data_IF_095239333474
#
_entry.id   IF_095239333474
#
_cell.length_a   1.000
_cell.length_b   1.000
_cell.length_c   1.000
_cell.angle_alpha   90.00
_cell.angle_beta   90.00
_cell.angle_gamma   90.00
#
_symmetry.space_group_name_H-M   'P 1'
#
loop_
_entity.id
_entity.type
_entity.pdbx_description
1 polymer ?
#
# COMPACT_ATOMS: atom_id res chain seq x y z
N UNK A 1 23.98 -15.65 -37.13
CA UNK A 1 22.68 -15.69 -36.56
C UNK A 1 21.86 -16.17 -35.68
N UNK A 2 22.46 -17.65 -35.02
CA UNK A 2 21.62 -17.79 -33.67
C UNK A 2 22.13 -17.73 -32.69
N UNK A 3 23.47 -16.85 -32.53
CA UNK A 3 23.78 -16.07 -31.42
C UNK A 3 22.84 -15.14 -31.38
N UNK A 4 22.52 -13.60 -32.21
CA UNK A 4 21.33 -12.88 -31.86
C UNK A 4 19.96 -12.69 -31.82
N UNK A 5 19.90 -14.32 -32.40
CA UNK A 5 18.26 -15.56 -31.81
C UNK A 5 18.09 -15.07 -30.45
N UNK A 6 19.40 -15.68 -29.75
CA UNK A 6 19.24 -15.58 -28.16
C UNK A 6 19.34 -14.73 -27.15
N UNK A 7 19.91 -13.66 -28.14
CA UNK A 7 20.21 -12.32 -27.37
C UNK A 7 18.73 -12.11 -27.47
N UNK A 8 18.28 -11.60 -28.07
CA UNK A 8 16.62 -10.96 -28.84
C UNK A 8 15.92 -11.62 -27.50
N UNK A 9 15.91 -13.13 -27.99
CA UNK A 9 14.93 -13.62 -26.70
C UNK A 9 15.28 -13.40 -25.09
N UNK A 10 16.30 -13.44 -25.02
CA UNK A 10 16.64 -12.60 -23.49
C UNK A 10 16.68 -11.36 -22.96
N UNK A 11 16.33 -10.28 -24.05
CA UNK A 11 16.12 -8.96 -23.99
C UNK A 11 14.44 -8.65 -23.90
N UNK A 12 13.85 -9.95 -24.71
CA UNK A 12 12.80 -9.68 -24.77
C UNK A 12 12.03 -10.43 -23.04
N UNK A 13 12.46 -11.29 -23.02
CA UNK A 13 12.13 -12.15 -21.79
C UNK A 13 12.50 -11.02 -20.24
N UNK A 14 13.46 -9.67 -20.68
CA UNK A 14 14.04 -9.14 -19.41
C UNK A 14 12.62 -7.37 -19.76
N UNK A 15 12.43 -7.16 -21.10
CA UNK A 15 10.99 -6.54 -21.30
C UNK A 15 9.98 -7.16 -20.28
N UNK A 16 9.53 -8.42 -20.51
CA UNK A 16 8.83 -8.96 -20.10
C UNK A 16 8.71 -9.18 -19.11
N UNK A 17 9.99 -9.42 -17.98
CA UNK A 17 10.28 -9.15 -16.68
C UNK A 17 9.56 -7.69 -16.27
N UNK A 18 10.03 -6.51 -17.03
CA UNK A 18 10.09 -4.83 -16.35
C UNK A 18 8.54 -4.81 -17.08
N UNK A 19 7.43 -5.51 -17.35
CA UNK A 19 6.01 -5.66 -17.54
C UNK A 19 5.38 -5.01 -16.64
N UNK A 20 5.45 -3.59 -16.12
CA UNK A 20 4.65 -2.87 -15.40
C UNK A 20 4.77 -3.70 -13.81
N UNK A 21 5.63 -3.19 -13.24
CA UNK A 21 5.22 -2.88 -11.52
C UNK A 21 4.79 -1.48 -11.80
N UNK A 22 3.43 -1.56 -11.53
CA UNK A 22 2.91 -0.14 -11.66
C UNK A 22 3.50 0.40 -9.81
N UNK A 23 4.49 1.30 -10.02
CA UNK A 23 5.30 1.65 -8.63
C UNK A 23 4.04 2.54 -8.31
N UNK A 24 3.22 2.82 -7.00
CA UNK A 24 2.29 3.42 -6.10
C UNK A 24 3.26 4.34 -5.58
N UNK A 25 3.49 5.52 -5.84
CA UNK A 25 4.70 6.35 -4.95
C UNK A 25 3.87 6.81 -3.97
N UNK A 26 4.30 6.34 -2.24
CA UNK A 26 3.42 6.79 -1.20
C UNK A 26 4.16 7.86 -0.67
N UNK A 27 3.44 9.04 -0.81
CA UNK A 27 4.31 9.86 -0.05
C UNK A 27 3.98 10.03 1.38
N UNK A 28 4.52 9.89 2.13
CA UNK A 28 4.45 9.92 3.98
C UNK A 28 4.58 11.26 4.59
N UNK A 29 4.19 12.20 4.89
CA UNK A 29 4.27 13.80 5.14
C UNK A 29 3.77 13.75 6.83
N UNK A 30 4.98 14.18 7.69
CA UNK A 30 5.03 14.15 8.75
C UNK A 30 4.33 15.24 9.21
N UNK A 31 2.59 15.18 9.96
CA UNK A 31 1.92 16.52 10.30
C UNK A 31 1.96 16.39 11.59
N UNK A 32 2.54 17.59 11.94
CA UNK A 32 2.09 17.91 13.43
C UNK A 32 0.30 17.82 13.89
N UNK A 33 -0.41 16.88 13.78
CA UNK A 33 -1.97 16.67 14.10
C UNK A 33 -2.16 16.67 15.52
N UNK A 34 -3.51 18.00 15.31
CA UNK A 34 -4.33 17.91 16.49
C UNK A 34 -5.35 16.60 16.65
N UNK A 35 -5.23 15.60 15.74
CA UNK A 35 -6.27 14.29 15.80
C UNK A 35 -5.58 13.47 15.09
N UNK A 36 -4.45 13.01 15.57
CA UNK A 36 -3.30 11.83 14.95
C UNK A 36 -4.12 10.09 14.53
N UNK A 37 -5.24 9.99 15.31
CA UNK A 37 -6.09 9.46 15.10
C UNK A 37 -7.34 9.08 13.99
N UNK A 38 -7.69 10.89 13.62
CA UNK A 38 -8.72 10.68 12.77
C UNK A 38 -7.96 11.47 11.22
N UNK A 39 -6.36 11.57 11.14
CA UNK A 39 -6.00 11.61 10.33
C UNK A 39 -5.23 10.06 9.64
N UNK A 40 -4.84 9.19 10.89
CA UNK A 40 -4.83 8.34 10.15
C UNK A 40 -6.23 7.49 9.36
N UNK A 41 -7.04 7.38 10.22
CA UNK A 41 -8.73 7.01 9.62
C UNK A 41 -8.56 7.65 8.04
N UNK A 42 -8.86 8.26 7.91
CA UNK A 42 -9.40 9.45 6.69
C UNK A 42 -7.99 8.76 5.65
N UNK A 43 -6.84 8.99 5.83
CA UNK A 43 -6.18 8.59 5.12
C UNK A 43 -6.20 7.25 4.54
N UNK A 44 -6.26 6.25 5.69
CA UNK A 44 -6.98 4.78 5.21
C UNK A 44 -7.97 4.47 4.45
N UNK A 45 -8.87 5.36 4.93
CA UNK A 45 -10.20 5.26 3.91
C UNK A 45 -9.93 5.31 2.87
N UNK A 46 -9.06 6.33 2.60
CA UNK A 46 -8.99 7.27 1.31
C UNK A 46 -8.19 6.13 0.38
N UNK A 47 -7.11 5.51 0.76
CA UNK A 47 -6.16 4.89 0.27
C UNK A 47 -7.23 2.91 -0.17
N UNK A 48 -7.74 3.01 0.95
CA UNK A 48 -8.54 1.61 0.44
C UNK A 48 -9.52 1.45 -0.51
N UNK A 49 -10.25 2.98 -0.43
CA UNK A 49 -11.36 2.94 -1.59
C UNK A 49 -10.51 3.43 -3.32
N UNK A 50 -9.38 4.43 -3.34
CA UNK A 50 -9.15 4.90 -4.28
C UNK A 50 -8.12 3.65 -4.97
N UNK A 51 -7.91 2.83 -4.26
CA UNK A 51 -6.81 1.87 -4.44
C UNK A 51 -7.52 0.35 -4.93
N UNK A 52 -8.94 0.29 -3.94
CA UNK A 52 -9.70 -1.07 -4.61
C UNK A 52 -9.55 -1.88 -4.09
N UNK A 53 -9.12 -1.83 -2.58
CA UNK A 53 -8.61 -3.23 -1.68
C UNK A 53 -9.95 -3.37 -0.67
N UNK A 54 -10.24 -5.18 -1.54
CA UNK A 54 -11.01 -5.87 -1.13
C UNK A 54 -10.98 -6.85 0.02
N UNK A 55 -9.77 -7.14 -0.12
CA UNK A 55 -9.39 -8.78 0.33
C UNK A 55 -8.06 -8.32 1.22
N UNK A 56 -8.58 -9.10 2.52
CA UNK A 56 -7.48 -9.41 3.67
C UNK A 56 -6.36 -9.10 3.47
N UNK A 57 -5.62 -9.51 1.89
CA UNK A 57 -4.26 -9.87 1.66
C UNK A 57 -3.30 -8.03 1.46
N UNK A 58 -4.50 -7.34 0.82
CA UNK A 58 -4.80 -6.10 0.32
C UNK A 58 -4.53 -5.43 2.19
N UNK A 59 -5.38 -5.77 2.75
CA UNK A 59 -5.71 -4.66 3.93
C UNK A 59 -4.36 -4.88 4.86
N UNK A 60 -3.76 -6.07 5.41
CA UNK A 60 -2.38 -6.53 5.44
C UNK A 60 -1.22 -5.49 4.78
N UNK A 61 -0.81 -5.66 3.76
CA UNK A 61 -0.03 -4.88 3.11
C UNK A 61 0.07 -3.42 3.26
N UNK A 62 -1.42 -2.94 3.33
CA UNK A 62 -1.53 -1.88 3.73
C UNK A 62 -1.30 -1.28 4.92
N UNK A 63 -1.64 -2.09 6.19
CA UNK A 63 -0.96 -2.18 7.16
C UNK A 63 0.46 -2.37 7.85
N UNK A 64 1.30 -3.32 6.94
CA UNK A 64 2.73 -3.16 6.82
C UNK A 64 3.27 -2.13 6.48
N UNK A 65 2.51 -1.50 5.72
CA UNK A 65 3.12 0.04 4.83
C UNK A 65 3.06 0.83 5.94
N UNK A 66 1.96 1.20 6.57
CA UNK A 66 2.12 2.03 7.40
C UNK A 66 2.74 1.82 9.14
N UNK A 67 3.15 0.66 8.99
CA UNK A 67 3.57 0.30 10.68
C UNK A 67 5.70 0.84 9.84
N UNK A 68 5.74 0.26 8.89
CA UNK A 68 7.02 0.29 8.40
C UNK A 68 7.37 1.57 8.28
N UNK A 69 6.87 3.01 7.76
CA UNK A 69 6.92 4.25 7.88
C UNK A 69 6.93 4.77 8.68
N UNK A 70 6.14 5.07 9.84
CA UNK A 70 5.78 5.54 11.04
C UNK A 70 7.13 4.75 12.54
N UNK A 71 6.96 5.66 12.91
CA UNK A 71 7.90 5.66 14.32
C UNK A 71 6.81 4.77 15.06
N UNK A 72 7.54 3.72 16.36
CA UNK A 72 7.07 2.84 17.32
C UNK A 72 5.80 3.24 18.34
N UNK A 73 5.81 4.58 18.53
CA UNK A 73 5.39 5.35 19.20
C UNK A 73 3.48 5.35 18.95
N UNK A 74 3.42 5.46 16.98
CA UNK A 74 2.46 6.00 16.53
C UNK A 74 1.83 4.64 16.21
N UNK A 75 2.52 3.69 16.61
CA UNK A 75 1.84 2.16 16.25
C UNK A 75 0.41 2.10 16.88
N UNK A 76 -0.09 2.17 18.14
CA UNK A 76 -0.87 2.09 18.97
C UNK A 76 -2.13 2.77 18.15
N UNK A 77 -1.60 3.98 18.03
CA UNK A 77 -3.16 5.17 17.29
C UNK A 77 -3.51 4.37 15.74
N UNK A 78 -2.33 3.75 14.88
CA UNK A 78 -2.38 3.46 13.79
C UNK A 78 -3.36 1.96 13.54
N UNK A 79 -2.84 1.19 14.73
CA UNK A 79 -3.57 -0.14 14.71
C UNK A 79 -4.80 0.15 15.23
N UNK A 80 -5.44 1.22 16.11
CA UNK A 80 -7.03 1.53 16.15
C UNK A 80 -7.69 1.88 15.24
N UNK A 81 -6.94 2.97 14.69
CA UNK A 81 -7.57 3.58 12.89
C UNK A 81 -7.83 2.58 12.19
N UNK A 82 -6.78 1.74 12.04
CA UNK A 82 -7.22 0.67 10.87
C UNK A 82 -8.04 -0.17 10.93
N UNK A 83 -8.08 -0.27 12.49
CA UNK A 83 -9.69 -1.18 13.37
C UNK A 83 -11.09 -0.90 12.70
N UNK A 84 -11.01 0.71 12.75
CA UNK A 84 -11.89 1.29 12.92
C UNK A 84 -12.76 1.63 11.25
N UNK A 85 -11.43 1.93 10.63
CA UNK A 85 -11.68 2.00 9.01
C UNK A 85 -12.21 1.08 8.23
N UNK A 86 -11.92 -0.68 9.47
CA UNK A 86 -12.40 -1.82 8.98
C UNK A 86 -13.48 -2.03 8.85
N UNK A 87 -13.81 -2.21 10.37
CA UNK A 87 -14.86 -2.43 11.22
C UNK A 87 -16.41 -1.44 10.66
N UNK A 88 -16.05 -0.36 10.01
CA UNK A 88 -17.05 0.63 9.10
C UNK A 88 -17.32 0.47 7.58
N UNK A 89 -16.04 -0.25 6.71
CA UNK A 89 -16.28 -0.34 5.55
C UNK A 89 -16.54 -1.48 5.17
N UNK A 90 -16.35 -2.66 5.86
CA UNK A 90 -16.64 -4.43 5.86
C UNK A 90 -17.55 -4.76 6.54
N UNK A 91 -17.92 -4.50 8.01
CA UNK A 91 -18.48 -5.33 9.00
C UNK A 91 -19.74 -4.72 8.96
N UNK A 92 -19.95 -2.94 9.25
CA UNK A 92 -20.77 -2.53 10.07
C UNK A 92 -21.66 -1.83 8.09
N UNK A 93 -22.15 -2.94 7.64
CA UNK A 93 -23.26 -2.91 6.79
C UNK A 93 -24.36 -2.53 6.94
#
# INVERSE_FOLDING_TARGET
>A
MIRERQEARRAEQRKRRMGRTEFILIVAVEMDSYDPVQDFKDSMAQMITSTGIVDAKGLRRLLDWYLSVNCEDSRGVILEAFYDVCFNLFVRK
#
